data_IF_245941992443
#
_entry.id   IF_245941992443
#
_cell.length_a   1.000
_cell.length_b   1.000
_cell.length_c   1.000
_cell.angle_alpha   90.00
_cell.angle_beta   90.00
_cell.angle_gamma   90.00
#
_symmetry.space_group_name_H-M   'P 1'
#
loop_
_entity.id
_entity.type
_entity.pdbx_description
1 polymer ?
#
# COMPACT_ATOMS: atom_id res chain seq x y z
N UNK A 1 18.47 -0.25 6.51
CA UNK A 1 17.42 1.14 6.47
C UNK A 1 17.97 1.95 5.02
N UNK A 2 16.61 1.84 4.13
CA UNK A 2 16.81 3.01 3.02
C UNK A 2 18.01 4.53 3.77
N UNK A 3 18.33 4.81 3.12
CA UNK A 3 19.15 6.18 2.68
C UNK A 3 18.29 7.24 1.98
N UNK A 4 17.09 7.56 2.86
CA UNK A 4 16.01 8.46 2.12
C UNK A 4 16.50 9.35 1.45
N UNK A 5 16.89 10.20 0.82
CA UNK A 5 17.08 11.49 0.20
C UNK A 5 16.18 12.09 0.13
N UNK A 6 15.08 12.59 0.74
CA UNK A 6 13.83 13.19 0.54
C UNK A 6 14.21 14.44 1.72
N UNK A 7 14.21 15.45 0.84
CA UNK A 7 13.94 16.99 1.42
C UNK A 7 12.86 17.31 1.59
N UNK A 8 12.79 18.59 2.88
CA UNK A 8 11.11 18.78 3.15
C UNK A 8 10.22 19.06 2.30
N UNK A 9 11.10 19.68 0.97
CA UNK A 9 9.81 19.93 -0.13
C UNK A 9 9.23 18.42 -0.69
N UNK A 10 9.98 17.70 -0.72
CA UNK A 10 9.62 16.43 -1.17
C UNK A 10 8.19 15.65 -0.23
N UNK A 11 8.79 15.66 1.05
CA UNK A 11 7.58 15.17 1.84
C UNK A 11 6.79 15.63 1.82
N UNK A 12 6.37 17.25 1.54
CA UNK A 12 5.30 18.12 1.33
C UNK A 12 4.68 17.90 0.08
N UNK A 13 5.54 17.36 -0.89
CA UNK A 13 4.94 17.20 -2.26
C UNK A 13 4.17 15.32 -2.05
N UNK A 14 4.73 14.71 -1.43
CA UNK A 14 4.44 13.76 -1.58
C UNK A 14 2.92 13.57 -0.27
N UNK A 15 2.79 14.43 0.30
CA UNK A 15 2.14 14.52 1.34
C UNK A 15 0.49 14.97 0.61
N UNK A 16 0.63 16.29 0.30
CA UNK A 16 0.25 16.60 -0.60
C UNK A 16 -1.11 16.05 -1.67
N UNK A 17 -0.26 14.88 -2.58
CA UNK A 17 -0.82 13.67 -3.47
C UNK A 17 -0.98 12.81 -2.92
N UNK A 18 -0.71 12.64 -1.62
CA UNK A 18 -1.31 11.33 -1.12
C UNK A 18 -3.10 11.98 -0.57
N UNK A 19 -2.68 13.29 -0.27
CA UNK A 19 -4.39 13.56 0.28
C UNK A 19 -5.09 13.92 -0.62
N UNK A 20 -4.58 14.36 -2.08
CA UNK A 20 -5.35 14.67 -3.54
C UNK A 20 -4.16 13.91 -4.42
N UNK A 21 -4.70 13.46 -4.89
CA UNK A 21 -3.74 12.97 -6.69
C UNK A 21 -4.33 13.25 -7.31
N UNK A 22 -5.27 14.70 -7.37
CA UNK A 22 -5.95 15.11 -9.02
C UNK A 22 -5.11 16.50 -8.81
N UNK A 23 -4.64 16.45 -7.74
CA UNK A 23 -4.21 18.02 -7.72
C UNK A 23 -3.15 18.33 -9.26
N UNK A 24 -3.42 19.74 -10.08
CA UNK A 24 -2.63 20.05 -10.75
C UNK A 24 -1.09 20.06 -10.61
N UNK A 25 -0.12 20.46 -11.65
CA UNK A 25 1.08 20.76 -11.06
C UNK A 25 0.90 21.94 -10.65
N UNK A 26 0.36 22.92 -11.18
CA UNK A 26 0.35 24.87 -10.87
C UNK A 26 -0.36 24.86 -9.18
N UNK A 27 -1.00 24.35 -8.69
CA UNK A 27 -2.15 24.40 -7.54
C UNK A 27 -0.92 23.40 -6.57
N UNK A 28 -0.51 22.55 -7.18
CA UNK A 28 0.98 21.52 -5.77
C UNK A 28 2.09 22.61 -5.78
N UNK A 29 2.47 22.94 -6.88
CA UNK A 29 3.87 24.17 -6.69
C UNK A 29 2.85 24.86 -5.76
N UNK A 30 1.89 25.67 -5.72
CA UNK A 30 1.28 26.62 -4.87
C UNK A 30 1.22 26.43 -3.14
N UNK A 31 0.62 25.12 -3.49
CA UNK A 31 0.97 24.63 -2.11
C UNK A 31 2.04 23.98 -0.95
N UNK A 32 3.13 23.79 -2.18
CA UNK A 32 4.50 23.78 -1.44
C UNK A 32 5.43 24.27 -1.55
N UNK A 33 4.79 25.71 -2.30
CA UNK A 33 5.50 26.94 -2.02
C UNK A 33 7.28 27.35 -3.20
N UNK A 34 6.53 26.21 -4.42
CA UNK A 34 7.57 26.30 -5.18
C UNK A 34 6.87 27.06 -6.96
N UNK A 35 7.73 27.24 -7.44
CA UNK A 35 7.14 27.66 -8.85
C UNK A 35 7.01 26.09 -9.53
N UNK A 36 5.93 26.26 -11.10
CA UNK A 36 5.31 24.88 -11.58
C UNK A 36 6.86 24.13 -12.29
N UNK A 37 7.47 24.77 -12.62
CA UNK A 37 8.78 24.25 -13.11
C UNK A 37 9.39 23.04 -12.67
N UNK A 38 10.18 23.49 -10.92
CA UNK A 38 11.17 23.14 -9.97
C UNK A 38 9.77 21.89 -9.39
N UNK A 39 8.81 22.06 -9.12
CA UNK A 39 7.44 21.15 -8.35
C UNK A 39 7.59 19.97 -9.60
N UNK A 40 7.49 20.56 -10.95
CA UNK A 40 6.96 19.28 -12.29
C UNK A 40 8.46 18.15 -11.79
N UNK A 41 9.44 18.69 -11.86
CA UNK A 41 11.34 18.62 -11.71
C UNK A 41 10.77 16.97 -10.52
N UNK A 42 10.77 18.20 -9.61
CA UNK A 42 10.77 16.99 -8.12
C UNK A 42 9.84 15.98 -7.91
N UNK A 43 8.23 15.83 -8.52
CA UNK A 43 6.68 14.84 -9.08
C UNK A 43 7.74 14.18 -10.08
N UNK A 44 8.55 14.15 -10.79
CA UNK A 44 8.84 12.98 -11.71
C UNK A 44 9.93 12.42 -11.02
N UNK A 45 11.38 13.28 -10.22
CA UNK A 45 12.10 12.18 -9.65
C UNK A 45 11.86 11.14 -9.01
N UNK A 46 10.61 11.90 -7.83
CA UNK A 46 9.86 10.79 -6.86
C UNK A 46 9.07 9.94 -7.65
N UNK A 47 8.48 9.85 -8.64
CA UNK A 47 8.16 9.09 -9.54
C UNK A 47 9.28 7.80 -9.75
N UNK A 48 9.90 8.68 -10.47
CA UNK A 48 11.27 7.76 -11.17
C UNK A 48 11.89 6.57 -10.49
N UNK A 49 11.86 7.38 -9.00
CA UNK A 49 12.97 7.10 -7.75
C UNK A 49 11.97 5.83 -7.04
N UNK A 50 10.62 5.72 -7.39
CA UNK A 50 9.74 4.59 -6.88
C UNK A 50 8.99 5.28 -5.31
N UNK A 51 9.52 6.65 -5.20
CA UNK A 51 8.95 7.04 -3.99
C UNK A 51 7.09 7.41 -4.41
N UNK A 52 6.69 7.38 -5.48
CA UNK A 52 5.34 7.32 -5.75
C UNK A 52 5.43 6.62 -6.54
N UNK A 53 4.32 5.23 -6.31
CA UNK A 53 4.10 3.79 -7.24
C UNK A 53 2.74 4.63 -8.31
N UNK A 54 2.14 5.07 -7.82
CA UNK A 54 1.12 5.59 -8.85
C UNK A 54 0.02 6.13 -8.10
N UNK A 55 -0.59 6.86 -8.81
CA UNK A 55 -1.89 7.02 -8.55
C UNK A 55 -3.66 6.92 -8.92
N UNK A 56 -4.30 6.94 -8.21
CA UNK A 56 -5.28 5.64 -8.07
C UNK A 56 -6.29 6.41 -7.34
N UNK A 57 -7.71 5.99 -8.40
CA UNK A 57 -9.06 6.52 -7.73
C UNK A 57 -9.47 6.17 -6.28
N UNK A 58 -9.92 6.51 -5.26
CA UNK A 58 -10.13 6.21 -4.33
C UNK A 58 -11.93 5.65 -4.43
N UNK A 59 -12.47 4.34 -4.42
CA UNK A 59 -13.63 4.52 -4.99
C UNK A 59 -14.75 3.45 -3.60
N UNK A 60 -15.59 4.36 -3.58
CA UNK A 60 -16.99 3.60 -2.61
C UNK A 60 -17.49 2.40 -2.95
N UNK A 61 -16.93 1.27 -2.01
CA UNK A 61 -17.16 0.07 -2.49
C UNK A 61 -18.38 -0.51 -2.79
N UNK A 62 -19.37 0.03 -1.63
CA UNK A 62 -20.81 0.10 -1.25
C UNK A 62 -21.67 0.57 -2.67
N UNK A 63 -21.27 1.39 -3.12
CA UNK A 63 -21.79 1.66 -4.39
C UNK A 63 -21.36 1.23 -5.89
N UNK A 64 -20.15 0.32 -5.86
CA UNK A 64 -20.05 -0.14 -7.16
C UNK A 64 -19.99 -1.84 -7.12
N UNK A 65 -21.34 -2.20 -5.63
CA UNK A 65 -21.40 -3.65 -5.24
C UNK A 65 -20.21 -4.39 -4.84
N UNK A 66 -19.36 -3.93 -4.62
CA UNK A 66 -18.07 -4.42 -3.80
C UNK A 66 -18.07 -4.96 -2.02
N UNK A 67 -19.44 -5.31 -1.46
CA UNK A 67 -19.62 -5.23 -0.27
C UNK A 67 -19.10 -5.88 0.77
N UNK A 68 -18.27 -7.20 0.10
CA UNK A 68 -17.95 -8.13 1.26
C UNK A 68 -16.60 -8.26 1.02
N UNK A 69 -16.11 -7.73 2.34
CA UNK A 69 -14.49 -8.09 2.14
C UNK A 69 -14.25 -9.55 3.69
N UNK A 70 -13.30 -10.06 2.97
CA UNK A 70 -12.59 -11.16 3.86
C UNK A 70 -11.48 -10.77 4.06
N UNK A 71 -10.99 -11.37 5.51
CA UNK A 71 -9.32 -11.45 5.90
C UNK A 71 -9.08 -12.78 5.72
N UNK A 72 -8.05 -13.75 5.65
CA UNK A 72 -7.78 -15.36 4.99
C UNK A 72 -5.93 -15.16 5.27
N UNK A 73 -6.04 -15.76 7.15
CA UNK A 73 -4.62 -16.73 7.22
C UNK A 73 -4.45 -17.60 6.33
N UNK A 74 -3.56 -18.00 5.34
CA UNK A 74 -3.08 -18.92 4.93
C UNK A 74 -1.68 -19.49 5.32
N UNK A 75 -2.20 -20.57 5.63
CA UNK A 75 -0.75 -21.45 5.86
C UNK A 75 -0.51 -22.74 4.74
N UNK A 76 0.67 -22.62 4.41
CA UNK A 76 1.14 -23.65 3.30
C UNK A 76 1.66 -24.93 3.60
N UNK A 77 1.38 -25.99 2.82
CA UNK A 77 2.07 -27.36 2.50
C UNK A 77 3.42 -27.43 2.51
N UNK A 78 4.61 -27.55 2.99
CA UNK A 78 5.97 -27.86 2.88
C UNK A 78 7.02 -26.53 2.70
N UNK A 79 8.35 -26.63 2.66
CA UNK A 79 9.11 -25.50 3.02
C UNK A 79 10.13 -25.33 1.74
N UNK A 80 9.37 -25.72 0.63
CA UNK A 80 9.74 -25.38 -0.78
C UNK A 80 9.93 -24.25 -1.13
N UNK A 81 11.31 -23.55 -1.16
CA UNK A 81 11.16 -22.17 -2.01
C UNK A 81 9.80 -21.93 -3.30
N UNK A 82 10.72 -22.64 -4.50
CA UNK A 82 9.50 -22.59 -5.65
C UNK A 82 8.48 -22.82 -5.07
N UNK A 83 7.24 -23.65 -4.78
CA UNK A 83 6.31 -23.56 -4.56
C UNK A 83 5.62 -22.44 -3.34
N UNK A 84 6.28 -21.97 -2.88
CA UNK A 84 5.83 -20.74 -1.96
C UNK A 84 6.04 -19.43 -3.12
N UNK A 85 7.08 -19.40 -3.82
CA UNK A 85 6.80 -18.44 -5.02
C UNK A 85 5.93 -18.56 -6.38
N UNK A 86 5.49 -19.66 -6.45
CA UNK A 86 4.47 -20.08 -7.62
C UNK A 86 2.83 -19.61 -6.44
N UNK A 87 2.79 -19.99 -5.25
CA UNK A 87 1.85 -19.11 -5.03
C UNK A 87 1.31 -17.71 -4.51
N UNK A 88 2.69 -17.16 -4.31
CA UNK A 88 2.93 -15.71 -4.16
C UNK A 88 2.49 -14.97 -5.81
N UNK A 89 2.77 -15.54 -6.93
CA UNK A 89 2.69 -15.24 -7.91
C UNK A 89 1.17 -15.32 -8.33
N UNK A 90 0.61 -16.59 -8.07
CA UNK A 90 -1.02 -16.86 -8.34
C UNK A 90 -1.78 -16.00 -7.69
N UNK A 91 -1.68 -15.48 -6.26
CA UNK A 91 -2.26 -14.61 -5.14
C UNK A 91 -2.41 -13.12 -5.80
N UNK A 92 -0.86 -12.75 -6.19
CA UNK A 92 -0.61 -11.47 -7.09
C UNK A 92 -1.24 -11.46 -7.80
N UNK A 93 -1.32 -12.18 -8.61
CA UNK A 93 -2.31 -12.06 -9.88
C UNK A 93 -3.76 -12.17 -9.83
N UNK A 94 -4.63 -12.58 -8.01
CA UNK A 94 -5.83 -12.34 -8.68
C UNK A 94 -6.76 -11.27 -7.84
N UNK A 95 -7.18 -10.63 -8.63
CA UNK A 95 -7.79 -9.20 -8.92
C UNK A 95 -8.21 -9.11 -7.22
N UNK A 96 -9.16 -10.33 -6.76
CA UNK A 96 -9.88 -10.21 -5.82
C UNK A 96 -9.16 -9.51 -4.18
N UNK A 97 -7.94 -10.10 -4.59
CA UNK A 97 -7.30 -10.03 -3.71
C UNK A 97 -6.32 -8.81 -3.25
N UNK A 98 -6.65 -7.84 -2.60
CA UNK A 98 -6.18 -6.12 -2.58
C UNK A 98 -4.96 -5.95 -1.94
N UNK A 99 -4.83 -6.88 -0.85
CA UNK A 99 -3.39 -7.06 0.31
C UNK A 99 -3.04 -8.17 0.17
N UNK A 100 -2.00 -8.38 0.48
CA UNK A 100 -1.23 -9.56 0.62
C UNK A 100 0.09 -9.52 1.19
N UNK A 101 0.18 -10.16 3.10
CA UNK A 101 1.74 -10.15 3.52
C UNK A 101 1.82 -11.30 4.08
N UNK A 102 3.07 -11.71 3.71
CA UNK A 102 4.26 -12.87 4.43
C UNK A 102 3.75 -12.55 5.79
N UNK A 103 3.53 -12.92 7.05
CA UNK A 103 3.52 -12.58 8.20
C UNK A 103 4.18 -13.53 8.94
N UNK A 104 4.35 -13.11 10.52
CA UNK A 104 4.61 -13.72 11.35
C UNK A 104 3.28 -14.20 12.36
N UNK A 105 3.57 -15.52 12.68
CA UNK A 105 2.19 -16.22 13.37
C UNK A 105 1.81 -17.82 12.97
N UNK A 106 0.67 -17.73 13.79
CA UNK A 106 0.21 -19.07 12.54
C UNK A 106 -0.31 -19.02 11.19
N UNK A 107 -0.41 -17.95 10.38
CA UNK A 107 -0.63 -18.43 9.17
C UNK A 107 0.89 -17.97 8.40
N UNK A 108 1.26 -18.15 7.64
CA UNK A 108 2.15 -18.03 6.77
C UNK A 108 1.92 -16.32 6.12
N UNK A 109 0.48 -16.48 5.18
CA UNK A 109 0.13 -15.55 4.70
C UNK A 109 -1.07 -14.31 5.21
N UNK A 110 -1.40 -13.68 4.94
CA UNK A 110 -2.83 -12.73 5.43
C UNK A 110 -2.93 -11.90 4.27
N UNK A 111 -4.23 -12.29 3.98
CA UNK A 111 -4.43 -11.68 2.61
C UNK A 111 -6.22 -10.79 2.76
N UNK A 112 -6.03 -9.36 2.20
CA UNK A 112 -7.90 -9.00 2.14
C UNK A 112 -7.94 -9.19 1.08
N UNK A 113 -9.24 -9.70 0.96
CA UNK A 113 -10.35 -10.31 -0.06
C UNK A 113 -11.37 -9.40 -0.21
N UNK A 114 -11.69 -8.83 -1.63
CA UNK A 114 -12.71 -7.69 -2.41
C UNK A 114 -13.91 -8.83 -3.25
N UNK A 115 -14.68 -8.89 -2.73
CA UNK A 115 -15.93 -9.78 -3.67
C UNK A 115 -17.00 -8.91 -3.23
N UNK A 116 -17.83 -9.21 -4.54
CA UNK A 116 -19.28 -8.51 -3.90
C UNK A 116 -20.53 -9.03 -3.07
N UNK A 117 -19.96 -10.12 -2.93
CA UNK A 117 -21.21 -11.34 -2.34
C UNK A 117 -20.08 -12.39 -1.64
N UNK A 118 -21.43 -13.48 -0.66
CA UNK A 118 -20.89 -14.36 -0.38
C UNK A 118 -20.61 -15.45 -1.15
N UNK A 119 -21.71 -15.36 -2.65
CA UNK A 119 -21.22 -16.10 -3.36
C UNK A 119 -20.28 -16.27 -4.27
N UNK A 120 -19.87 -14.72 -4.38
CA UNK A 120 -18.07 -13.99 -4.87
C UNK A 120 -17.12 -15.20 -4.23
N UNK A 121 -17.47 -14.53 -2.87
CA UNK A 121 -16.52 -14.88 -1.95
C UNK A 121 -16.14 -17.10 -2.18
N UNK A 122 -17.24 -17.78 -2.02
CA UNK A 122 -17.05 -18.77 -1.95
C UNK A 122 -16.55 -19.43 -3.55
N UNK A 123 -16.38 -18.57 -4.78
CA UNK A 123 -15.77 -19.15 -5.94
C UNK A 123 -14.54 -18.37 -5.88
N UNK A 124 -14.09 -17.87 -5.13
CA UNK A 124 -12.79 -17.53 -5.10
C UNK A 124 -11.97 -18.71 -3.74
N UNK A 125 -12.75 -18.67 -2.59
CA UNK A 125 -12.22 -19.74 -2.10
C UNK A 125 -11.81 -21.35 -2.93
N UNK A 126 -13.64 -21.34 -3.54
CA UNK A 126 -13.11 -23.11 -3.94
C UNK A 126 -12.16 -23.30 -5.37
N UNK A 127 -12.89 -22.39 -6.02
CA UNK A 127 -12.49 -22.47 -6.84
C UNK A 127 -11.06 -21.57 -7.78
N UNK A 128 -10.77 -21.28 -7.02
CA UNK A 128 -8.96 -20.20 -7.23
C UNK A 128 -7.93 -20.86 -5.54
N UNK A 129 -7.97 -20.53 -4.56
CA UNK A 129 -7.24 -20.54 -3.74
C UNK A 129 -6.76 -21.85 -2.99
N UNK A 130 -8.23 -22.81 -2.77
CA UNK A 130 -8.43 -23.66 -2.14
C UNK A 130 -7.66 -25.26 -3.21
N UNK A 131 -7.69 -24.65 -4.51
CA UNK A 131 -7.37 -25.25 -5.66
C UNK A 131 -5.52 -25.25 -5.97
N UNK A 132 -5.14 -24.25 -5.48
CA UNK A 132 -3.28 -24.25 -5.24
C UNK A 132 -3.02 -25.21 -4.25
N UNK A 133 -2.16 -26.09 -4.78
CA UNK A 133 -1.93 -27.64 -4.01
C UNK A 133 -1.23 -27.55 -2.86
N UNK A 134 -0.31 -26.19 -2.83
CA UNK A 134 0.29 -26.14 -1.57
C UNK A 134 -0.50 -25.54 -0.38
N UNK A 135 -2.00 -24.88 -0.75
CA UNK A 135 -2.70 -24.31 0.56
C UNK A 135 -3.18 -25.24 1.72
N UNK A 136 -2.61 -25.47 2.69
CA UNK A 136 -2.93 -26.21 3.57
C UNK A 136 -4.34 -26.57 4.32
N UNK A 137 -3.94 -24.54 5.12
CA UNK A 137 -4.87 -24.37 5.72
C UNK A 137 -5.64 -22.86 5.25
N UNK A 138 -6.84 -22.69 5.61
CA UNK A 138 -6.93 -21.12 5.24
C UNK A 138 -8.47 -21.22 6.38
N UNK A 139 -7.93 -19.70 7.65
CA UNK A 139 -9.01 -19.30 8.17
C UNK A 139 -9.71 -18.02 7.92
N UNK A 140 -10.95 -17.96 7.49
CA UNK A 140 -11.72 -16.90 7.21
C UNK A 140 -11.99 -15.71 8.07
N UNK A 141 -11.98 -14.34 8.42
CA UNK A 141 -12.49 -13.68 8.87
C UNK A 141 -12.88 -12.17 8.17
N UNK A 142 -14.88 -13.00 8.49
CA UNK A 142 -15.24 -11.46 7.33
C UNK A 142 -15.60 -9.79 7.91
N UNK A 143 -15.40 -9.06 7.17
CA UNK A 143 -15.48 -7.81 7.99
C UNK A 143 -16.94 -7.54 8.03
N UNK A 144 -17.67 -7.20 9.23
CA UNK A 144 -18.98 -6.93 9.93
C UNK A 144 -19.14 -5.16 9.03
N UNK A 145 -17.97 -4.72 8.96
CA UNK A 145 -18.23 -2.99 8.89
C UNK A 145 -16.96 -2.56 9.38
N UNK A 146 -16.24 -2.40 7.67
CA UNK A 146 -15.32 -1.02 6.97
C UNK A 146 -15.67 0.11 7.96
N UNK A 147 -14.92 0.63 9.24
CA UNK A 147 -14.75 1.67 9.65
C UNK A 147 -13.58 2.31 8.74
N UNK A 148 -12.67 2.73 8.23
CA UNK A 148 -11.52 2.90 7.40
C UNK A 148 -10.54 1.87 6.50
N UNK A 149 -10.40 2.71 5.40
CA UNK A 149 -9.56 1.48 4.45
C UNK A 149 -9.02 2.37 3.59
N UNK A 150 -7.36 2.42 3.38
CA UNK A 150 -7.07 2.88 2.29
C UNK A 150 -6.63 4.41 2.80
N UNK A 151 -6.30 4.50 3.82
CA UNK A 151 -5.63 5.53 4.31
C UNK A 151 -4.27 6.15 3.77
N UNK A 152 -3.91 7.41 3.40
CA UNK A 152 -2.72 8.30 3.26
C UNK A 152 -1.39 7.41 4.50
N UNK A 153 -0.46 6.91 4.29
CA UNK A 153 0.49 6.73 5.03
C UNK A 153 1.40 7.56 5.74
N UNK A 154 1.53 7.27 7.08
CA UNK A 154 2.36 8.27 8.05
C UNK A 154 3.28 9.09 7.71
N UNK A 155 4.23 10.12 7.65
CA UNK A 155 4.50 10.63 7.23
C UNK A 155 5.75 11.66 8.37
N UNK A 156 5.25 11.61 9.88
CA UNK A 156 5.92 12.18 10.72
C UNK A 156 6.91 12.29 11.30
N UNK A 157 7.46 11.11 10.76
CA UNK A 157 9.22 10.27 11.10
C UNK A 157 10.50 10.95 10.07
N UNK A 158 9.56 11.70 8.60
CA UNK A 158 10.55 12.38 7.96
C UNK A 158 10.91 13.65 8.48
N UNK A 159 9.70 14.40 9.51
CA UNK A 159 9.89 15.86 10.50
C UNK A 159 11.37 15.26 11.33
N UNK A 160 11.20 14.03 11.97
CA UNK A 160 11.47 13.99 13.39
C UNK A 160 13.44 13.40 12.49
N UNK A 161 13.76 12.95 11.81
CA UNK A 161 15.12 12.32 11.05
C UNK A 161 16.23 14.11 10.41
N UNK A 162 15.14 15.04 10.11
CA UNK A 162 15.95 16.44 9.86
C UNK A 162 16.05 17.26 11.10
N UNK A 163 15.27 17.36 12.12
CA UNK A 163 15.87 18.18 13.63
C UNK A 163 17.21 17.62 13.76
N UNK A 164 17.12 16.41 14.17
CA UNK A 164 18.76 15.67 14.10
C UNK A 164 19.82 15.68 13.00
N UNK A 165 19.89 16.35 11.76
CA UNK A 165 20.65 16.19 10.85
C UNK A 165 21.31 17.98 11.06
N UNK A 166 20.53 18.81 11.30
CA UNK A 166 21.52 20.44 11.38
C UNK A 166 22.53 20.41 12.33
N UNK A 167 23.42 20.73 11.56
CA UNK A 167 24.62 20.88 12.57
C UNK A 167 24.46 22.07 13.58
N UNK A 168 25.14 22.03 14.71
CA UNK A 168 25.51 22.96 15.85
C UNK A 168 26.40 23.73 14.61
N UNK A 169 26.32 24.40 14.23
CA UNK A 169 27.52 25.35 13.86
C UNK A 169 27.12 26.63 15.06
N UNK A 170 28.25 27.54 15.42
CA UNK A 170 28.29 28.40 15.95
C UNK A 170 28.05 28.84 16.62
N UNK A 171 28.54 29.40 18.18
CA UNK A 171 28.40 30.29 18.87
C UNK A 171 29.94 30.09 19.13
N UNK A 172 30.42 31.24 18.15
CA UNK A 172 31.67 32.09 18.71
C UNK A 172 31.26 33.62 18.71
N UNK A 173 31.30 33.80 20.06
CA UNK A 173 31.58 34.97 21.25
C UNK A 173 31.51 35.23 22.04
#
# INVERSE_FOLDING_TARGET
MPNLDLDPIDCRIVAELQADGRLSNVELADKVGLSPSPCLRRVKRLERDGYIEGYRAALRRDRIGLGFSVFLGVKLDGHTNERALAFEKAVVAMPEVIACHLVSGEADYFLEIVVPDLAGYQRFLVGKLLDLPIVREVRSNIAIQTLKAGAPLPLEHFETRQSKRLPKTAKKT
#
